data_IF_273615542521
#
_entry.id   IF_273615542521
#
_cell.length_a   1.000
_cell.length_b   1.000
_cell.length_c   1.000
_cell.angle_alpha   90.00
_cell.angle_beta   90.00
_cell.angle_gamma   90.00
#
_symmetry.space_group_name_H-M   'P 1'
#
loop_
_entity.id
_entity.type
_entity.pdbx_description
1 polymer ?
#
# COMPACT_ATOMS: atom_id res chain seq x y z
N UNK A 1 -0.69 -7.88 4.34
CA UNK A 1 -1.26 -6.87 5.47
C UNK A 1 -1.24 -5.29 5.24
N UNK A 2 -1.97 -4.65 5.15
CA UNK A 2 -1.69 -3.19 5.11
C UNK A 2 -2.47 -2.64 6.24
N UNK A 3 -2.11 -1.46 6.71
CA UNK A 3 -2.67 -0.60 7.75
C UNK A 3 -2.66 1.02 7.26
N UNK A 4 -4.08 1.10 8.09
CA UNK A 4 -4.47 1.85 7.28
C UNK A 4 -4.79 3.35 8.38
N UNK A 5 -4.92 4.63 8.25
CA UNK A 5 -5.45 5.52 9.48
C UNK A 5 -6.92 5.23 8.82
N UNK A 6 -7.84 5.33 9.73
CA UNK A 6 -9.16 5.78 9.28
C UNK A 6 -9.63 7.54 9.11
N UNK A 7 -10.17 7.51 8.53
CA UNK A 7 -10.68 9.20 8.48
C UNK A 7 -9.69 10.30 7.72
N UNK A 8 -8.86 9.62 7.17
CA UNK A 8 -8.19 10.53 6.32
C UNK A 8 -8.70 11.86 5.04
N UNK A 9 -8.77 12.41 4.61
CA UNK A 9 -8.62 13.32 4.04
C UNK A 9 -7.36 13.49 2.46
N UNK A 10 -7.75 12.38 1.97
CA UNK A 10 -6.49 12.54 0.96
C UNK A 10 -5.68 13.84 0.16
N UNK A 11 -6.87 14.33 -0.27
CA UNK A 11 -6.82 15.80 -0.68
C UNK A 11 -5.89 16.70 -0.01
N UNK A 12 -5.75 16.41 0.65
CA UNK A 12 -4.69 17.51 1.69
C UNK A 12 -3.11 16.74 1.96
N UNK A 13 -2.94 15.93 1.48
CA UNK A 13 -2.23 15.14 1.57
C UNK A 13 -0.48 15.63 0.83
N UNK A 14 0.24 15.80 1.42
CA UNK A 14 1.47 16.43 0.65
C UNK A 14 2.68 15.04 0.68
N UNK A 15 3.09 15.38 -0.34
CA UNK A 15 4.49 14.31 -0.53
C UNK A 15 5.92 15.11 -0.53
N UNK A 16 5.93 16.41 -0.04
CA UNK A 16 7.30 17.28 -0.46
C UNK A 16 7.94 17.04 0.81
N UNK A 17 7.66 16.98 1.97
CA UNK A 17 8.24 16.89 2.79
C UNK A 17 8.82 15.01 3.10
N UNK A 18 8.36 14.82 2.22
CA UNK A 18 8.60 12.67 2.61
C UNK A 18 9.75 12.24 1.13
N UNK A 19 9.81 13.09 -0.06
CA UNK A 19 10.19 12.97 -1.05
C UNK A 19 12.04 12.48 -0.94
N UNK A 20 12.79 13.16 -0.26
CA UNK A 20 13.86 12.22 0.34
C UNK A 20 14.00 10.76 1.01
N UNK A 21 12.70 10.44 1.50
CA UNK A 21 12.45 9.13 2.13
C UNK A 21 12.39 8.00 0.89
N UNK A 22 12.44 8.57 -0.13
CA UNK A 22 11.45 7.27 -1.17
C UNK A 22 12.66 6.25 -1.68
N UNK A 23 12.32 5.16 -1.04
CA UNK A 23 13.19 4.14 -1.30
C UNK A 23 12.52 3.33 -3.13
N UNK A 24 11.51 3.04 -3.11
CA UNK A 24 10.94 2.60 -4.20
C UNK A 24 10.05 3.41 -4.81
N UNK A 25 10.36 3.34 -6.52
CA UNK A 25 9.10 4.31 -6.91
C UNK A 25 8.50 3.57 -8.30
N UNK A 26 7.58 2.96 -8.35
CA UNK A 26 6.98 1.38 -9.50
C UNK A 26 6.30 1.99 -10.16
N UNK A 27 5.75 2.37 -11.83
CA UNK A 27 4.80 2.48 -12.29
C UNK A 27 3.96 1.17 -12.75
N UNK A 28 2.82 1.19 -12.46
CA UNK A 28 2.33 0.34 -12.79
C UNK A 28 0.74 0.02 -13.83
N UNK A 29 1.04 -0.95 -14.62
CA UNK A 29 -0.42 -0.65 -15.08
C UNK A 29 -0.83 -1.98 -14.93
N UNK A 30 -2.17 -1.78 -14.32
CA UNK A 30 -3.43 -2.43 -13.77
C UNK A 30 -4.66 -2.67 -14.93
N UNK A 31 -5.31 -3.77 -14.66
CA UNK A 31 -6.44 -4.21 -16.26
C UNK A 31 -6.56 -5.46 -15.22
N UNK A 32 -8.07 -4.47 -15.06
CA UNK A 32 -9.35 -5.40 -14.39
C UNK A 32 -10.46 -6.23 -15.48
N UNK A 33 -10.20 -7.23 -15.16
CA UNK A 33 -10.96 -7.86 -16.33
C UNK A 33 -12.43 -8.86 -15.48
N UNK A 34 -13.24 -9.72 -16.01
CA UNK A 34 -13.56 -10.46 -15.62
C UNK A 34 -13.26 -11.77 -14.95
N UNK A 35 -11.92 -12.33 -15.74
CA UNK A 35 -11.22 -12.86 -15.46
C UNK A 35 -10.71 -12.68 -14.11
N UNK A 36 -10.03 -11.57 -13.82
CA UNK A 36 -9.16 -11.31 -12.80
C UNK A 36 -8.33 -9.71 -12.97
N UNK A 37 -7.12 -9.93 -12.40
CA UNK A 37 -6.53 -8.64 -12.79
C UNK A 37 -4.99 -8.68 -12.80
N UNK A 38 -4.81 -8.11 -14.20
CA UNK A 38 -3.12 -8.44 -14.49
C UNK A 38 -2.63 -6.92 -14.07
N UNK A 39 -1.22 -7.47 -13.69
CA UNK A 39 -0.55 -6.25 -13.73
C UNK A 39 0.78 -5.85 -14.01
N UNK A 40 1.25 -5.12 -14.88
CA UNK A 40 2.44 -4.89 -15.24
C UNK A 40 3.45 -3.79 -14.74
N UNK A 41 4.33 -4.21 -13.91
CA UNK A 41 5.48 -3.41 -13.42
C UNK A 41 6.70 -2.98 -13.77
N UNK A 42 7.14 -1.63 -13.92
CA UNK A 42 7.86 -0.98 -14.68
C UNK A 42 8.13 -1.25 -16.18
N UNK A 43 6.89 -2.14 -17.25
CA UNK A 43 6.98 -2.17 -17.79
C UNK A 43 7.81 -4.14 -18.41
N UNK A 44 7.94 -4.88 -17.14
CA UNK A 44 7.96 -6.08 -17.22
C UNK A 44 6.87 -6.81 -17.47
N UNK A 45 6.35 -7.17 -18.48
CA UNK A 45 5.25 -8.01 -19.15
C UNK A 45 4.11 -7.77 -18.11
N UNK A 46 2.98 -8.83 -18.34
CA UNK A 46 1.98 -8.99 -17.36
C UNK A 46 1.56 -10.36 -16.38
N UNK A 47 1.65 -9.95 -15.42
CA UNK A 47 1.02 -11.22 -14.39
C UNK A 47 -0.19 -10.85 -13.95
N UNK A 48 -1.27 -12.32 -13.70
CA UNK A 48 -1.93 -12.56 -12.93
C UNK A 48 -2.16 -12.51 -12.02
N UNK A 49 -2.88 -11.36 -11.30
CA UNK A 49 -2.68 -11.79 -9.51
C UNK A 49 -4.31 -12.22 -9.03
N UNK A 50 -4.35 -12.36 -7.43
CA UNK A 50 -4.89 -13.41 -7.02
C UNK A 50 -4.93 -12.99 -5.77
N UNK A 51 -6.34 -12.94 -4.70
CA UNK A 51 -6.67 -12.00 -4.03
C UNK A 51 -7.31 -13.24 -2.62
N UNK A 52 -6.99 -12.54 -2.00
CA UNK A 52 -7.23 -14.07 -0.33
C UNK A 52 -7.60 -13.01 0.81
N UNK A 53 -9.26 -12.19 0.16
CA UNK A 53 -9.87 -11.36 1.17
C UNK A 53 -9.53 -12.20 2.57
N UNK A 54 -9.16 -11.42 4.15
CA UNK A 54 -9.01 -11.64 4.99
C UNK A 54 -9.44 -11.07 6.00
N UNK A 55 -9.70 -10.91 7.75
CA UNK A 55 -10.78 -10.10 8.37
C UNK A 55 -9.93 -8.78 8.43
N UNK A 56 -11.11 -8.18 8.47
CA UNK A 56 -10.25 -6.66 9.10
C UNK A 56 -10.29 -6.67 10.16
N UNK A 57 -9.39 -6.11 11.01
CA UNK A 57 -8.89 -5.79 12.57
C UNK A 57 -8.86 -3.80 13.09
N UNK A 58 -9.16 -3.49 14.12
CA UNK A 58 -9.40 -2.46 14.40
C UNK A 58 -8.57 -2.02 15.34
N UNK A 59 -7.73 -1.14 15.74
CA UNK A 59 -7.15 -0.13 16.98
C UNK A 59 -7.50 0.80 17.18
N UNK A 60 -8.81 1.27 18.04
CA UNK A 60 -9.40 2.48 18.47
C UNK A 60 -8.17 3.50 18.99
N UNK A 61 -8.49 4.48 18.33
CA UNK A 61 -7.64 6.09 18.93
C UNK A 61 -5.92 5.57 18.76
N UNK A 62 -5.25 5.13 17.59
CA UNK A 62 -4.69 4.62 17.51
C UNK A 62 -3.06 6.07 17.49
N UNK A 63 -3.91 7.24 16.81
CA UNK A 63 -3.09 8.32 16.40
C UNK A 63 -4.31 9.39 16.78
N UNK A 64 -4.42 9.84 17.48
CA UNK A 64 -5.39 10.94 18.12
C UNK A 64 -6.86 10.94 17.93
N UNK A 65 -7.37 11.07 16.51
CA UNK A 65 -8.74 11.01 16.34
C UNK A 65 -8.79 9.86 15.10
N UNK A 66 -7.67 9.14 15.15
CA UNK A 66 -7.66 7.90 13.69
C UNK A 66 -7.48 6.65 14.54
N UNK A 67 -8.43 5.81 14.48
CA UNK A 67 -8.15 4.63 14.44
C UNK A 67 -7.31 3.65 13.31
N UNK A 68 -6.49 2.72 13.98
CA UNK A 68 -6.08 1.89 12.60
C UNK A 68 -6.51 0.83 12.13
N UNK A 69 -6.93 0.68 11.18
CA UNK A 69 -7.17 -0.14 10.16
C UNK A 69 -6.45 -1.15 9.86
N UNK A 70 -6.70 -2.67 9.91
CA UNK A 70 -5.83 -3.72 9.83
C UNK A 70 -6.31 -4.82 8.67
N UNK A 71 -6.26 -4.53 7.55
CA UNK A 71 -6.37 -5.42 6.56
C UNK A 71 -5.53 -6.53 6.12
N UNK A 72 -5.80 -7.31 6.94
CA UNK A 72 -5.10 -9.35 6.41
C UNK A 72 -5.19 -9.35 5.44
N UNK A 73 -5.84 -8.69 4.15
CA UNK A 73 -5.80 -9.54 2.80
C UNK A 73 -4.55 -9.46 1.95
N UNK A 74 -4.39 -10.51 1.28
CA UNK A 74 -3.02 -10.69 0.67
C UNK A 74 -3.18 -10.83 -0.54
N UNK A 75 -2.28 -10.30 -1.51
CA UNK A 75 -2.76 -10.21 -3.25
C UNK A 75 -1.11 -10.60 -3.33
N UNK A 76 -1.72 -12.18 -4.24
CA UNK A 76 -0.33 -12.93 -4.63
C UNK A 76 -0.01 -13.05 -6.74
N UNK A 77 0.95 -13.42 -6.55
CA UNK A 77 1.07 -13.59 -8.13
C UNK A 77 0.59 -15.23 -8.39
N UNK A 78 -0.45 -15.24 -9.65
CA UNK A 78 -0.79 -16.50 -9.60
C UNK A 78 0.41 -17.47 -10.47
N UNK A 79 -0.09 -18.65 -10.13
CA UNK A 79 1.23 -19.73 -10.82
C UNK A 79 0.84 -19.83 -12.13
N UNK A 80 -0.40 -19.45 -12.53
CA UNK A 80 -0.98 -19.54 -13.77
C UNK A 80 -0.22 -19.51 -15.02
N UNK A 81 0.21 -19.83 -16.10
CA UNK A 81 0.08 -18.99 -17.44
C UNK A 81 -0.42 -17.84 -17.76
N UNK A 82 -0.08 -16.93 -18.06
CA UNK A 82 -1.49 -16.04 -19.06
C UNK A 82 -0.36 -15.72 -20.46
N UNK A 83 -1.09 -16.28 -20.98
CA UNK A 83 -0.70 -15.92 -22.46
C UNK A 83 -1.39 -15.30 -23.53
N UNK A 84 -2.66 -14.58 -22.85
CA UNK A 84 -3.19 -13.47 -23.68
C UNK A 84 -3.96 -12.68 -22.37
N UNK A 85 -5.01 -11.35 -22.68
CA UNK A 85 -5.63 -10.38 -22.06
C UNK A 85 -6.76 -10.84 -22.18
N UNK A 86 -7.81 -11.12 -22.14
CA UNK A 86 -9.80 -10.54 -21.73
C UNK A 86 -9.20 -9.01 -22.76
N UNK A 87 -10.47 -9.28 -23.85
CA UNK A 87 -10.62 -8.18 -24.56
C UNK A 87 -11.85 -7.62 -23.60
N UNK A 88 -12.46 -7.93 -22.93
CA UNK A 88 -13.41 -6.63 -22.49
C UNK A 88 -12.36 -6.46 -20.83
N UNK A 89 -11.87 -5.38 -21.01
CA UNK A 89 -10.85 -4.86 -19.36
C UNK A 89 -11.22 -3.48 -19.43
N UNK A 90 -10.73 -2.92 -18.15
CA UNK A 90 -10.60 -1.68 -17.34
C UNK A 90 -8.73 -1.69 -17.39
N UNK A 91 -8.14 -0.52 -17.80
CA UNK A 91 -6.93 0.05 -17.46
C UNK A 91 -6.86 0.73 -16.48
N UNK A 92 -6.22 1.08 -16.06
CA UNK A 92 -5.39 2.15 -14.67
C UNK A 92 -4.42 2.14 -14.71
N UNK A 93 -3.62 3.37 -14.63
CA UNK A 93 -1.86 3.69 -14.63
C UNK A 93 -1.90 4.07 -12.76
N UNK A 94 -1.50 2.94 -11.90
CA UNK A 94 -0.81 3.66 -10.71
C UNK A 94 0.82 3.51 -10.35
N UNK A 95 0.99 5.11 -10.09
CA UNK A 95 2.29 4.87 -9.32
C UNK A 95 2.22 4.80 -7.91
N UNK A 96 3.63 3.80 -7.64
CA UNK A 96 3.38 3.56 -6.31
C UNK A 96 4.80 3.67 -5.64
N UNK A 97 4.61 4.52 -4.55
CA UNK A 97 5.79 4.88 -4.19
C UNK A 97 6.30 4.52 -2.96
N UNK A 98 7.38 4.31 -2.19
CA UNK A 98 7.28 3.70 -0.97
C UNK A 98 8.33 4.69 -0.47
N UNK A 99 8.58 4.74 0.96
CA UNK A 99 8.95 5.56 2.02
C UNK A 99 9.13 4.75 3.16
N UNK A 100 10.61 5.31 3.69
CA UNK A 100 11.29 4.88 4.38
C UNK A 100 12.05 6.03 5.15
N UNK A 101 11.61 6.43 6.48
CA UNK A 101 12.48 6.97 7.55
C UNK A 101 14.08 6.83 7.95
N UNK A 102 14.11 5.90 7.84
CA UNK A 102 15.65 5.07 7.34
C UNK A 102 15.90 4.04 7.25
N UNK A 103 16.56 3.30 6.91
CA UNK A 103 17.12 1.74 6.52
C UNK A 103 16.31 0.66 7.53
N UNK A 104 16.73 1.12 8.73
CA UNK A 104 16.53 0.25 9.90
C UNK A 104 14.69 0.19 10.41
N UNK A 105 14.05 1.56 9.64
CA UNK A 105 12.53 2.00 10.13
C UNK A 105 11.93 0.52 9.96
N UNK A 106 11.08 0.28 11.15
CA UNK A 106 10.23 -0.41 10.99
C UNK A 106 8.84 -0.36 10.34
N UNK A 107 8.88 0.61 9.72
CA UNK A 107 7.27 1.15 9.01
C UNK A 107 7.63 1.72 7.67
N UNK A 108 6.72 1.27 6.80
CA UNK A 108 7.25 2.03 5.30
C UNK A 108 5.80 1.97 4.88
N UNK A 109 5.86 3.32 4.49
CA UNK A 109 5.00 4.45 4.08
C UNK A 109 4.67 4.01 2.88
N UNK A 110 3.15 3.50 2.24
CA UNK A 110 3.11 3.17 0.84
C UNK A 110 1.52 4.49 0.32
N UNK A 111 2.04 5.18 -1.05
CA UNK A 111 1.41 6.05 -1.68
C UNK A 111 0.70 5.89 -3.09
N UNK A 112 -0.06 5.19 -3.50
CA UNK A 112 -0.54 5.26 -4.72
C UNK A 112 -1.34 6.34 -5.31
N UNK A 113 -0.97 6.55 -6.71
CA UNK A 113 -1.22 7.98 -7.16
C UNK A 113 -1.96 6.96 -8.74
N UNK A 114 -2.99 7.68 -9.00
CA UNK A 114 -3.79 7.46 -9.96
C UNK A 114 -3.62 8.58 -10.91
N UNK A 115 -3.31 9.14 -11.95
CA UNK A 115 -3.19 10.00 -12.77
C UNK A 115 -2.75 11.74 -11.79
N UNK A 116 -1.98 11.62 -10.83
CA UNK A 116 -1.42 12.40 -10.62
C UNK A 116 -1.92 12.60 -9.20
N UNK A 117 -3.51 11.96 -8.87
CA UNK A 117 -4.24 11.60 -7.71
C UNK A 117 -4.12 10.97 -6.41
N UNK A 118 -3.55 11.41 -5.64
CA UNK A 118 -3.34 10.26 -4.81
C UNK A 118 -4.68 9.04 -4.04
N UNK A 119 -4.74 8.11 -4.42
CA UNK A 119 -5.98 7.34 -4.30
C UNK A 119 -5.80 6.35 -2.97
N UNK A 120 -4.71 6.02 -2.50
CA UNK A 120 -4.67 5.26 -1.47
C UNK A 120 -3.06 5.70 -0.76
N UNK A 121 -3.11 5.39 0.90
CA UNK A 121 -1.97 5.76 1.29
C UNK A 121 -2.28 4.58 2.88
N UNK A 122 -0.82 4.01 3.12
CA UNK A 122 -1.07 3.04 3.63
C UNK A 122 0.30 2.62 4.28
N UNK A 123 0.26 1.59 5.52
CA UNK A 123 1.69 1.59 6.09
C UNK A 123 2.02 0.00 6.23
N UNK A 124 3.27 -0.71 6.11
CA UNK A 124 3.62 -1.57 6.03
C UNK A 124 4.50 -2.05 7.12
N UNK A 125 4.89 -3.11 7.71
CA UNK A 125 5.68 -3.39 8.50
C UNK A 125 6.96 -3.99 8.05
N UNK A 126 7.23 -4.31 7.26
CA UNK A 126 8.22 -5.54 6.53
C UNK A 126 8.38 -4.75 4.91
N UNK A 127 9.22 -4.70 3.93
CA UNK A 127 9.50 -4.88 2.63
C UNK A 127 8.87 -5.75 1.97
N UNK A 128 8.62 -7.14 2.89
CA UNK A 128 7.93 -8.34 1.91
C UNK A 128 6.30 -8.54 2.78
N UNK A 129 5.66 -9.19 1.94
CA UNK A 129 4.38 -9.33 2.05
C UNK A 129 4.87 -10.17 3.02
N UNK A 130 4.35 -9.80 5.00
CA UNK A 130 3.98 -10.50 5.97
C UNK A 130 2.89 -10.70 6.62
N UNK A 131 2.90 -11.44 7.62
CA UNK A 131 1.10 -11.20 8.89
C UNK A 131 2.29 -11.00 9.63
N UNK A 132 1.57 -9.56 10.37
CA UNK A 132 2.40 -9.34 11.55
C UNK A 132 1.41 -9.51 12.56
N UNK A 133 2.10 -9.47 13.73
CA UNK A 133 1.08 -10.12 15.36
C UNK A 133 0.65 -8.61 15.43
N UNK A 134 -0.19 -8.52 16.41
CA UNK A 134 -0.82 -7.03 17.05
C UNK A 134 0.34 -6.48 18.34
N UNK A 135 0.74 -7.46 18.34
CA UNK A 135 2.38 -6.87 19.24
C UNK A 135 3.15 -5.58 18.32
N UNK A 136 3.53 -6.63 17.41
CA UNK A 136 4.32 -5.92 16.06
C UNK A 136 3.29 -4.27 16.07
N UNK A 137 2.73 -4.23 15.71
CA UNK A 137 1.68 -2.77 15.54
C UNK A 137 1.54 -1.93 16.43
N UNK A 138 1.33 -2.45 17.59
CA UNK A 138 1.18 -1.89 18.58
C UNK A 138 2.78 -1.68 19.97
N UNK A 139 3.33 -2.02 18.95
CA UNK A 139 4.83 -1.04 19.96
C UNK A 139 4.88 0.11 19.18
N UNK A 140 5.75 0.92 20.49
CA UNK A 140 5.95 2.17 20.39
C UNK A 140 6.43 2.44 19.40
N UNK A 141 7.75 1.69 18.83
CA UNK A 141 8.63 2.66 17.48
C UNK A 141 7.74 2.66 16.31
N UNK A 142 6.57 1.13 16.17
CA UNK A 142 5.86 1.41 14.58
C UNK A 142 5.40 2.42 15.10
N UNK A 143 4.29 2.85 16.59
CA UNK A 143 3.59 3.86 16.61
C UNK A 143 4.07 5.44 16.30
N UNK A 144 5.13 5.30 16.99
CA UNK A 144 6.03 6.78 16.49
C UNK A 144 6.51 7.16 15.53
N UNK A 145 7.03 5.95 14.61
CA UNK A 145 7.03 5.74 12.98
C UNK A 145 5.90 6.22 12.34
N UNK A 146 4.66 6.03 12.65
CA UNK A 146 3.51 5.96 12.26
C UNK A 146 3.25 7.73 12.05
N UNK A 147 3.17 8.06 13.13
CA UNK A 147 3.09 9.19 13.92
C UNK A 147 3.91 10.21 13.14
N UNK A 148 5.06 9.64 12.78
CA UNK A 148 6.11 10.87 12.41
C UNK A 148 6.02 11.01 11.07
N UNK A 149 5.19 10.29 10.29
CA UNK A 149 4.83 9.91 8.57
C UNK A 149 3.93 10.34 8.31
N UNK A 150 2.86 10.24 9.40
CA UNK A 150 1.43 11.72 9.63
C UNK A 150 1.89 12.68 9.42
N UNK A 151 2.80 13.54 10.52
CA UNK A 151 2.95 14.60 10.24
C UNK A 151 3.70 15.87 9.75
N UNK A 152 4.43 14.77 8.57
CA UNK A 152 5.19 14.95 7.53
C UNK A 152 4.11 15.42 6.10
N UNK A 153 3.24 14.68 6.26
CA UNK A 153 2.26 14.44 5.33
C UNK A 153 0.71 15.29 4.86
N UNK A 154 0.50 15.35 6.41
CA UNK A 154 -0.75 16.05 6.99
C UNK A 154 -0.23 17.53 7.64
#
# INVERSE_FOLDING_TARGET
MKLYLSNLDLSKITIDKIKEYCIISDNMKEIYTDEGVYVSKNGQGYKKYSFIDNDIKFIKNYLENHDLIIDESFVYKSKETVSRIPVNHNVIHVTKNEYKMSPKSPVTLAVERCDDKITSVYFMLTNFHGKYSLPDIDNQFTKETIHSFYALIF
#
